data_IF_328913909488
#
_entry.id   IF_328913909488
#
_cell.length_a   1.000
_cell.length_b   1.000
_cell.length_c   1.000
_cell.angle_alpha   90.00
_cell.angle_beta   90.00
_cell.angle_gamma   90.00
#
_symmetry.space_group_name_H-M   'P 1'
#
loop_
_entity.id
_entity.type
_entity.pdbx_description
1 polymer ?
#
# COMPACT_ATOMS: atom_id res chain seq x y z
N UNK A 1 -24.05 0.38 5.69
CA UNK A 1 -24.36 1.12 4.42
C UNK A 1 -23.06 0.73 3.93
N UNK A 2 -22.26 -0.03 3.11
CA UNK A 2 -21.31 0.08 1.69
C UNK A 2 -21.87 1.31 1.01
N UNK A 3 -20.99 2.34 0.85
CA UNK A 3 -20.71 3.21 -0.52
C UNK A 3 -20.57 2.65 -1.37
N UNK A 4 -21.67 2.38 -2.62
CA UNK A 4 -21.39 1.55 -3.63
C UNK A 4 -20.74 2.56 -4.71
N UNK A 5 -20.75 3.61 -4.19
CA UNK A 5 -19.59 4.64 -4.89
C UNK A 5 -17.63 5.31 -4.63
N UNK A 6 -17.66 3.82 -3.97
CA UNK A 6 -16.12 3.46 -3.45
C UNK A 6 -15.09 2.79 -4.33
N UNK A 7 -15.68 2.16 -5.12
CA UNK A 7 -14.84 1.21 -6.04
C UNK A 7 -14.29 2.31 -6.93
N UNK A 8 -14.16 3.38 -7.22
CA UNK A 8 -13.85 4.21 -8.61
C UNK A 8 -13.02 5.18 -8.05
N UNK A 9 -12.89 5.43 -6.45
CA UNK A 9 -11.80 6.62 -6.29
C UNK A 9 -10.64 6.41 -6.65
N UNK A 10 -9.98 5.42 -6.79
CA UNK A 10 -8.61 4.97 -7.28
C UNK A 10 -8.26 4.70 -8.51
N UNK A 11 -9.18 5.27 -9.31
CA UNK A 11 -9.11 4.16 -11.22
C UNK A 11 -9.23 5.88 -11.79
N UNK A 12 -8.58 5.72 -12.99
CA UNK A 12 -8.20 7.16 -13.54
C UNK A 12 -8.92 6.67 -15.08
N UNK A 13 -10.02 7.59 -15.38
CA UNK A 13 -10.53 7.83 -16.42
C UNK A 13 -10.73 6.97 -17.44
N UNK A 14 -9.37 6.61 -17.80
CA UNK A 14 -9.22 5.52 -18.72
C UNK A 14 -8.38 3.48 -17.81
N UNK A 15 -9.10 3.86 -16.98
CA UNK A 15 -9.64 2.00 -16.12
C UNK A 15 -7.97 1.97 -15.97
N UNK A 16 -7.25 2.56 -15.36
CA UNK A 16 -6.05 2.37 -14.61
C UNK A 16 -6.17 2.68 -12.94
N UNK A 17 -5.72 1.27 -12.83
CA UNK A 17 -5.44 1.57 -11.21
C UNK A 17 -4.94 3.09 -10.39
N UNK A 18 -5.08 3.86 -9.66
CA UNK A 18 -4.28 5.12 -9.10
C UNK A 18 -3.68 4.71 -7.78
N UNK A 19 -2.44 4.90 -7.66
CA UNK A 19 -1.90 4.69 -5.89
C UNK A 19 -2.65 5.15 -4.97
N UNK A 20 -3.20 3.94 -3.85
CA UNK A 20 -3.90 4.56 -2.91
C UNK A 20 -3.57 5.83 -1.96
N UNK A 21 -1.89 6.25 -2.21
CA UNK A 21 -1.01 6.70 -1.46
C UNK A 21 -0.88 8.04 -2.01
N UNK A 22 -0.71 8.57 -3.17
CA UNK A 22 -0.53 9.45 -3.82
C UNK A 22 -1.20 9.81 -5.08
N UNK A 23 -1.95 8.82 -5.67
CA UNK A 23 -2.98 9.12 -6.28
C UNK A 23 -2.54 9.29 -8.01
N UNK A 24 -1.39 8.62 -8.10
CA UNK A 24 -0.61 8.97 -9.24
C UNK A 24 -1.19 7.44 -10.03
N UNK A 25 -1.15 7.33 -11.23
CA UNK A 25 -1.47 6.29 -12.31
C UNK A 25 -0.43 5.18 -11.97
N UNK A 26 -0.78 4.21 -11.92
CA UNK A 26 0.17 3.04 -12.32
C UNK A 26 -0.04 2.03 -13.03
N UNK A 27 1.16 0.84 -13.83
CA UNK A 27 0.55 0.48 -15.14
C UNK A 27 -0.43 -0.23 -14.72
N UNK A 28 -1.17 -0.93 -13.71
CA UNK A 28 -1.93 -1.63 -13.80
C UNK A 28 -3.26 -1.49 -14.19
N UNK A 29 -4.01 -2.21 -15.05
CA UNK A 29 -4.96 -2.02 -15.39
C UNK A 29 -6.44 -2.45 -14.08
N UNK A 30 -7.47 -2.38 -13.88
CA UNK A 30 -8.69 -2.44 -12.91
C UNK A 30 -9.16 -3.79 -13.15
N UNK A 31 -8.60 -4.41 -14.21
CA UNK A 31 -9.39 -5.71 -14.95
C UNK A 31 -8.20 -6.94 -15.19
N UNK A 32 -7.10 -6.57 -14.76
CA UNK A 32 -6.06 -7.57 -14.70
C UNK A 32 -6.57 -8.04 -12.96
N UNK A 33 -5.80 -9.29 -13.21
CA UNK A 33 -6.32 -10.14 -11.55
C UNK A 33 -5.27 -9.32 -10.45
N UNK A 34 -5.05 -9.87 -9.34
CA UNK A 34 -4.51 -8.88 -8.67
C UNK A 34 -3.38 -9.63 -8.50
N UNK A 35 -3.50 -10.92 -8.37
CA UNK A 35 -2.00 -11.90 -8.34
C UNK A 35 -1.02 -11.30 -9.29
N UNK A 36 -1.52 -10.64 -10.26
CA UNK A 36 -0.73 -10.35 -11.33
C UNK A 36 -0.12 -9.24 -11.00
N UNK A 37 -0.61 -8.12 -10.40
CA UNK A 37 -0.42 -7.13 -9.71
C UNK A 37 0.63 -6.76 -9.21
N UNK A 38 1.90 -6.09 -9.34
CA UNK A 38 3.00 -5.84 -8.18
C UNK A 38 2.31 -4.68 -7.34
N UNK A 39 3.14 -4.61 -6.39
CA UNK A 39 2.97 -3.81 -5.67
C UNK A 39 1.62 -3.41 -4.75
N UNK A 40 0.73 -4.69 -4.95
CA UNK A 40 -0.61 -4.69 -4.80
C UNK A 40 -1.21 -5.16 -3.08
N UNK A 41 -1.70 -4.21 -2.30
CA UNK A 41 -1.76 -4.13 -0.71
C UNK A 41 -2.68 -4.75 -0.53
N UNK A 42 -3.08 -6.24 0.00
CA UNK A 42 -4.27 -6.80 0.22
C UNK A 42 -4.84 -6.03 1.48
N UNK A 43 -6.27 -5.65 1.12
CA UNK A 43 -7.03 -4.71 2.04
C UNK A 43 -6.54 -3.30 1.85
N UNK A 44 -5.83 -3.04 1.03
CA UNK A 44 -5.40 -1.43 1.32
C UNK A 44 -5.32 -1.04 -0.21
N UNK A 45 -5.10 -1.60 -1.22
CA UNK A 45 -5.54 -1.33 -2.68
C UNK A 45 -3.48 -1.23 -3.13
N UNK A 46 -3.89 -0.96 -4.36
CA UNK A 46 -2.64 -0.66 -5.45
C UNK A 46 -1.59 0.28 -5.38
N UNK A 47 -0.60 0.55 -4.96
CA UNK A 47 0.57 0.99 -4.94
C UNK A 47 1.23 1.60 -6.30
N UNK A 48 2.11 2.58 -6.41
CA UNK A 48 3.46 2.97 -7.47
C UNK A 48 4.45 2.24 -6.28
N UNK A 49 5.32 2.30 -7.51
CA UNK A 49 6.25 1.42 -6.42
C UNK A 49 6.91 2.20 -5.44
N UNK A 50 7.36 3.39 -5.87
CA UNK A 50 7.70 4.56 -5.00
C UNK A 50 6.95 4.50 -3.20
N UNK A 51 5.94 4.65 -3.29
CA UNK A 51 5.00 4.69 -2.28
C UNK A 51 4.68 2.89 -1.75
N UNK A 52 5.15 1.93 -2.24
CA UNK A 52 5.13 0.57 -1.79
C UNK A 52 6.50 1.03 -1.07
N UNK A 53 7.60 1.08 -1.88
CA UNK A 53 8.75 1.17 -1.60
C UNK A 53 9.20 1.47 0.03
N UNK A 54 8.49 2.98 0.23
CA UNK A 54 9.00 4.23 1.35
C UNK A 54 7.56 3.60 2.54
N UNK A 55 6.36 2.30 2.20
CA UNK A 55 5.92 1.89 3.23
C UNK A 55 7.25 0.98 3.89
N UNK A 56 7.76 0.20 3.18
CA UNK A 56 8.47 -0.97 3.75
C UNK A 56 9.05 -0.89 4.14
N UNK A 57 10.34 0.60 3.95
CA UNK A 57 11.63 1.46 4.41
C UNK A 57 11.02 1.42 6.25
N UNK A 58 9.33 2.56 6.05
CA UNK A 58 8.95 2.82 7.48
C UNK A 58 8.87 1.75 8.27
N UNK A 59 8.10 0.17 7.83
CA UNK A 59 8.31 -1.03 8.48
C UNK A 59 9.29 -1.47 9.35
N UNK A 60 10.59 -1.45 8.44
CA UNK A 60 11.67 -2.11 8.68
C UNK A 60 12.20 -0.98 10.04
N UNK A 61 12.15 0.08 9.90
CA UNK A 61 12.17 0.81 11.11
C UNK A 61 11.65 1.14 12.10
N UNK A 62 10.05 0.61 12.02
CA UNK A 62 9.59 0.19 13.35
C UNK A 62 9.98 -0.97 13.94
N UNK A 63 10.25 -1.93 12.76
CA UNK A 63 10.66 -3.56 13.26
C UNK A 63 11.65 -3.10 14.60
N UNK A 64 12.73 -2.82 13.82
CA UNK A 64 13.90 -2.28 14.53
C UNK A 64 13.99 -1.68 15.84
N UNK A 65 13.21 -0.39 15.78
CA UNK A 65 12.75 0.44 16.83
C UNK A 65 12.46 -0.42 17.94
N UNK A 66 11.31 -1.26 17.85
CA UNK A 66 10.23 -2.13 18.32
C UNK A 66 11.03 -3.03 19.30
N UNK A 67 12.16 -3.62 18.22
CA UNK A 67 13.44 -4.54 18.90
C UNK A 67 14.14 -4.02 19.95
N UNK A 68 14.66 -2.95 19.29
CA UNK A 68 15.72 -1.92 20.37
C UNK A 68 14.77 -1.78 21.90
N UNK A 69 13.80 -1.19 21.81
CA UNK A 69 12.89 -0.95 22.80
C UNK A 69 12.92 -2.10 24.06
N UNK A 70 12.17 -2.87 23.51
CA UNK A 70 11.53 -4.18 23.78
C UNK A 70 13.00 -4.99 24.73
N UNK A 71 14.43 -5.13 23.91
CA UNK A 71 16.10 -5.24 24.47
C UNK A 71 16.34 -4.31 25.94
N UNK A 72 15.95 -2.80 25.84
CA UNK A 72 16.06 -2.07 26.62
C UNK A 72 15.55 -2.28 27.92
N UNK A 73 13.61 -2.32 27.55
CA UNK A 73 12.60 -2.44 28.84
C UNK A 73 12.74 -3.72 29.52
N UNK A 74 13.05 -4.91 28.83
CA UNK A 74 13.57 -6.52 29.93
C UNK A 74 14.25 -6.76 30.50
N UNK A 75 15.19 -5.27 30.98
CA UNK A 75 16.29 -5.27 31.07
C UNK A 75 16.52 -4.84 32.81
N UNK A 76 15.16 -4.07 33.09
CA UNK A 76 14.65 -3.82 33.99
C UNK A 76 13.76 -4.08 35.13
#
# INVERSE_FOLDING_TARGET
MVDENNLEKYVSEDGFDLCVMCEIKTEYKTDIAIEERSFYVDGAGQLCPKCYSGAEDISREYDYLSKYLNSFYKIR
#
